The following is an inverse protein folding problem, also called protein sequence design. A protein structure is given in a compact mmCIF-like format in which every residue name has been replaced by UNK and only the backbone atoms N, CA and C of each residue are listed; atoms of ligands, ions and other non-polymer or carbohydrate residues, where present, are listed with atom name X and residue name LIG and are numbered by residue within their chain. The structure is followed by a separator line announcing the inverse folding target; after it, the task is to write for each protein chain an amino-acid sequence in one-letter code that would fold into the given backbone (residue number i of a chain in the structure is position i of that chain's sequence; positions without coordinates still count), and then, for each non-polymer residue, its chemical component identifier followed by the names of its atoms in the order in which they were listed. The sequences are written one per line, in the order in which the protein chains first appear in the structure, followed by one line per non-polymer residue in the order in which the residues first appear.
data_IF_397640157115
#
_entry.id   IF_397640157115
#
_cell.length_a   1.000
_cell.length_b   1.000
_cell.length_c   1.000
_cell.angle_alpha   90.00
_cell.angle_beta   90.00
_cell.angle_gamma   90.00
#
_symmetry.space_group_name_H-M   'P 1'
#
loop_
_entity.id
_entity.type
_entity.pdbx_description
1 polymer ?
#
# COMPACT_ATOMS: atom_id res chain seq x y z
N UNK A 1 -12.38 -3.77 -11.57
CA UNK A 1 -11.60 -2.66 -11.75
C UNK A 1 -11.07 -2.57 -12.67
N UNK A 2 -9.88 -3.44 -12.47
CA UNK A 2 -8.49 -3.82 -13.61
C UNK A 2 -8.80 -4.76 -14.12
N UNK A 3 -8.75 -4.96 -15.80
CA UNK A 3 -9.00 -5.64 -17.01
C UNK A 3 -8.76 -6.78 -16.52
N UNK A 4 -9.45 -7.80 -17.16
CA UNK A 4 -9.59 -8.87 -16.66
C UNK A 4 -7.96 -9.81 -16.91
N UNK A 5 -7.32 -9.25 -17.68
CA UNK A 5 -6.29 -9.77 -18.07
C UNK A 5 -5.11 -9.19 -17.21
N UNK A 6 -5.31 -8.07 -16.17
CA UNK A 6 -4.42 -8.04 -15.60
C UNK A 6 -4.83 -7.93 -14.14
N UNK A 7 -6.16 -8.95 -13.82
CA UNK A 7 -6.25 -9.10 -12.47
C UNK A 7 -5.02 -9.89 -11.75
N UNK A 8 -4.88 -11.15 -12.80
CA UNK A 8 -3.94 -11.96 -11.80
C UNK A 8 -2.69 -11.07 -11.68
N UNK A 9 -1.92 -10.56 -12.21
CA UNK A 9 -0.92 -9.81 -11.66
C UNK A 9 -0.72 -9.08 -10.49
N UNK A 10 -2.28 -8.27 -10.45
CA UNK A 10 -2.31 -7.67 -9.28
C UNK A 10 -2.56 -8.53 -7.80
N UNK A 11 -3.63 -9.76 -8.12
CA UNK A 11 -3.72 -10.68 -7.29
C UNK A 11 -2.53 -10.83 -6.75
N UNK A 12 -1.29 -11.82 -8.10
CA UNK A 12 -0.07 -11.95 -7.70
C UNK A 12 0.58 -11.36 -6.51
N UNK A 13 0.81 -9.65 -6.96
CA UNK A 13 1.26 -8.69 -5.81
C UNK A 13 0.77 -8.60 -4.58
N UNK A 14 -0.82 -9.05 -4.47
CA UNK A 14 -1.27 -8.59 -3.04
C UNK A 14 -1.40 -10.08 -2.13
N UNK A 15 -1.11 -10.81 -3.40
CA UNK A 15 -0.66 -11.95 -2.82
C UNK A 15 0.60 -12.39 -2.09
N UNK A 16 1.53 -12.09 -2.51
CA UNK A 16 2.87 -11.83 -2.36
C UNK A 16 3.00 -11.00 -1.33
N UNK A 17 2.42 -9.99 -0.82
CA UNK A 17 2.61 -8.58 0.03
C UNK A 17 2.12 -9.74 1.61
N UNK A 18 1.23 -10.52 1.07
CA UNK A 18 -0.02 -10.89 2.79
C UNK A 18 1.25 -12.03 2.95
N UNK A 19 1.81 -12.72 1.88
CA UNK A 19 2.76 -13.85 2.25
C UNK A 19 4.13 -13.31 3.22
N UNK A 20 4.28 -12.22 2.77
CA UNK A 20 5.43 -11.45 3.24
C UNK A 20 5.00 -11.12 4.80
N UNK A 21 4.07 -10.65 4.77
CA UNK A 21 3.07 -10.33 6.05
C UNK A 21 2.79 -11.08 6.84
N UNK A 22 2.33 -12.40 6.35
CA UNK A 22 2.50 -13.67 8.01
C UNK A 22 4.18 -13.52 7.95
N UNK A 23 5.11 -14.08 7.49
CA UNK A 23 6.21 -13.91 7.87
C UNK A 23 7.08 -12.86 8.92
N UNK A 24 6.42 -11.31 8.77
CA UNK A 24 6.67 -10.26 9.45
C UNK A 24 5.92 -9.71 10.68
N UNK A 25 5.06 -10.49 10.72
CA UNK A 25 4.25 -10.36 11.45
C UNK A 25 3.70 -11.94 12.04
N UNK A 26 4.55 -12.61 12.00
CA UNK A 26 4.65 -14.13 13.05
C UNK A 26 5.59 -14.15 13.89
N UNK A 27 5.88 -12.75 14.63
CA UNK A 27 6.13 -12.72 15.87
C UNK A 27 5.94 -13.65 17.19
N UNK A 28 6.52 -13.97 17.93
CA UNK A 28 5.82 -14.19 19.25
C UNK A 28 6.45 -13.92 20.45
N UNK A 29 5.95 -13.48 21.48
CA UNK A 29 6.62 -12.83 22.96
C UNK A 29 7.36 -13.90 23.02
N UNK A 30 8.99 -13.93 23.69
CA UNK A 30 9.77 -14.90 24.32
C UNK A 30 10.23 -15.81 23.15
N UNK A 31 10.04 -15.42 22.06
CA UNK A 31 11.19 -15.52 20.79
C UNK A 31 12.65 -15.61 20.71
N UNK A 32 13.70 -17.06 20.71
CA UNK A 32 14.35 -17.35 20.60
C UNK A 32 15.07 -16.70 18.70
N UNK A 33 16.22 -16.60 19.23
CA UNK A 33 17.69 -16.02 18.53
C UNK A 33 17.52 -16.98 17.45
N UNK A 34 17.45 -18.83 17.28
CA UNK A 34 17.30 -19.57 16.60
C UNK A 34 15.83 -18.97 15.56
N UNK A 35 14.73 -18.79 15.99
CA UNK A 35 13.35 -18.46 15.54
C UNK A 35 13.81 -16.96 14.38
N UNK A 36 14.06 -16.06 15.07
CA UNK A 36 14.63 -14.72 14.40
C UNK A 36 15.35 -15.19 12.98
N UNK A 37 16.18 -16.10 13.08
CA UNK A 37 17.29 -16.99 12.08
C UNK A 37 16.17 -17.44 11.16
N UNK A 38 15.76 -18.20 11.70
CA UNK A 38 14.34 -19.48 10.80
C UNK A 38 13.69 -18.48 9.87
N UNK A 39 13.09 -17.32 10.45
CA UNK A 39 12.18 -15.99 9.96
C UNK A 39 13.14 -15.20 8.54
N UNK A 40 14.09 -14.51 8.90
CA UNK A 40 15.18 -14.39 8.14
C UNK A 40 14.89 -15.60 6.27
N UNK A 41 15.92 -16.78 7.33
CA UNK A 41 16.00 -17.55 6.01
C UNK A 41 14.26 -17.56 4.95
N UNK A 42 13.12 -17.05 5.74
CA UNK A 42 12.04 -17.32 4.72
C UNK A 42 12.08 -16.19 4.02
N UNK A 43 12.71 -14.92 4.41
CA UNK A 43 12.73 -13.72 3.90
C UNK A 43 13.71 -13.91 2.83
N UNK A 44 14.88 -14.71 2.90
CA UNK A 44 15.91 -15.50 1.91
C UNK A 44 15.39 -16.45 0.73
N UNK A 45 14.38 -17.17 1.03
CA UNK A 45 13.75 -17.81 -0.12
C UNK A 45 12.73 -17.20 -0.63
N UNK A 46 12.10 -15.88 -0.29
CA UNK A 46 11.07 -15.24 -1.37
C UNK A 46 12.05 -14.70 -1.50
N UNK A 47 13.36 -14.22 -1.58
CA UNK A 47 14.13 -13.26 -2.74
C UNK A 47 14.95 -14.10 -3.58
N UNK A 48 15.32 -14.96 -3.28
CA UNK A 48 15.69 -16.20 -4.11
C UNK A 48 14.29 -16.85 -5.26
N UNK A 49 13.29 -16.41 -4.68
CA UNK A 49 11.98 -16.99 -5.75
C UNK A 49 11.90 -15.77 -6.98
N UNK A 50 12.00 -14.32 -6.43
CA UNK A 50 11.91 -13.53 -7.23
C UNK A 50 13.11 -13.41 -7.90
N UNK A 51 14.60 -13.80 -7.64
CA UNK A 51 15.70 -14.12 -8.63
C UNK A 51 15.67 -14.92 -9.52
N UNK A 52 14.79 -16.43 -9.27
CA UNK A 52 14.09 -16.74 -9.97
C UNK A 52 13.26 -16.91 -11.43
N UNK A 53 11.98 -15.67 -10.77
CA UNK A 53 11.36 -15.30 -11.30
C UNK A 53 11.66 -13.84 -12.86
N UNK A 54 12.64 -13.48 -12.33
CA UNK A 54 13.59 -12.17 -13.10
C UNK A 54 14.50 -13.05 -14.18
N UNK A 55 14.58 -14.08 -14.34
CA UNK A 55 15.32 -14.85 -15.30
C UNK A 55 14.09 -15.34 -16.23
N UNK A 56 13.00 -15.35 -15.81
CA UNK A 56 11.95 -16.60 -16.86
C UNK A 56 11.60 -15.37 -17.89
N UNK A 57 11.56 -16.72 -19.16
CA UNK A 57 11.81 -15.73 -20.39
C UNK A 57 10.61 -17.27 -20.89
N UNK A 58 10.16 -16.99 -22.24
CA UNK A 58 9.58 -18.39 -22.35
C UNK A 58 10.30 -19.50 -23.12
N UNK A 59 11.72 -19.32 -23.42
CA UNK A 59 12.82 -20.22 -23.39
C UNK A 59 13.06 -21.16 -22.78
N UNK A 60 13.05 -20.85 -21.29
CA UNK A 60 13.42 -21.48 -19.68
C UNK A 60 12.20 -21.44 -19.31
N UNK A 61 10.92 -20.88 -19.13
CA UNK A 61 9.77 -21.36 -18.21
C UNK A 61 9.52 -22.52 -18.21
N UNK A 62 9.50 -23.76 -18.68
CA UNK A 62 9.35 -24.58 -18.63
C UNK A 62 10.60 -25.92 -17.20
N UNK A 63 11.54 -24.80 -17.25
CA UNK A 63 12.42 -25.57 -16.10
C UNK A 63 12.04 -24.35 -14.93
N UNK A 64 12.25 -23.49 -15.37
CA UNK A 64 12.23 -22.15 -14.13
C UNK A 64 10.90 -22.01 -13.30
N UNK A 65 9.85 -22.78 -13.83
CA UNK A 65 8.35 -23.16 -13.31
C UNK A 65 8.10 -23.97 -12.45
N UNK A 66 9.11 -25.00 -12.22
CA UNK A 66 8.88 -26.11 -11.83
C UNK A 66 9.68 -25.89 -10.48
N UNK A 67 10.90 -24.90 -10.21
CA UNK A 67 11.59 -24.14 -9.18
C UNK A 67 11.29 -23.40 -8.67
N UNK A 68 9.63 -22.68 -9.34
CA UNK A 68 9.03 -21.65 -8.10
C UNK A 68 7.50 -22.32 -8.07
N UNK A 69 7.85 -22.72 -6.51
CA UNK A 69 6.79 -23.38 -6.21
C UNK A 69 5.60 -22.70 -4.95
N UNK A 70 5.51 -21.57 -5.20
CA UNK A 70 4.70 -20.98 -4.67
C UNK A 70 3.65 -20.12 -5.40
N UNK A 71 2.16 -20.18 -5.11
CA UNK A 71 1.15 -19.59 -6.16
C UNK A 71 1.84 -18.33 -6.48
N UNK A 72 1.89 -17.24 -5.89
CA UNK A 72 1.69 -16.04 -5.77
C UNK A 72 3.27 -15.41 -6.22
N UNK A 73 4.38 -16.68 -6.48
CA UNK A 73 5.46 -16.26 -7.17
C UNK A 73 5.38 -16.82 -8.74
N UNK A 74 4.24 -17.39 -8.64
CA UNK A 74 3.52 -18.28 -9.97
C UNK A 74 2.76 -17.03 -11.03
N UNK A 75 1.66 -16.50 -10.21
CA UNK A 75 1.29 -15.41 -11.18
C UNK A 75 2.11 -14.18 -10.96
N UNK A 76 2.83 -13.98 -10.20
CA UNK A 76 4.64 -12.85 -10.78
C UNK A 76 5.05 -13.65 -12.00
N UNK A 77 5.36 -14.68 -11.87
CA UNK A 77 6.10 -15.10 -13.10
C UNK A 77 4.87 -14.96 -14.36
N UNK A 78 3.98 -15.33 -14.47
CA UNK A 78 3.24 -15.25 -15.40
C UNK A 78 3.30 -13.67 -15.74
N UNK A 79 3.37 -12.74 -14.78
CA UNK A 79 3.09 -11.17 -15.36
C UNK A 79 4.53 -11.10 -16.44
N UNK A 80 5.43 -11.50 -15.70
CA UNK A 80 6.44 -11.53 -16.77
C UNK A 80 6.78 -12.10 -17.92
N UNK A 81 6.19 -13.42 -18.02
CA UNK A 81 5.67 -14.25 -19.30
C UNK A 81 5.09 -13.49 -20.48
N UNK A 82 4.13 -12.69 -19.39
CA UNK A 82 3.11 -12.04 -21.00
C UNK A 82 3.79 -10.86 -21.18
N UNK A 83 5.21 -10.45 -20.76
CA UNK A 83 5.67 -9.20 -21.09
C UNK A 83 5.25 -8.01 -20.72
N UNK A 84 4.98 -7.99 -19.66
CA UNK A 84 4.08 -6.98 -18.89
C UNK A 84 5.55 -6.25 -18.13
N UNK A 85 5.72 -4.61 -18.38
CA UNK A 85 6.74 -4.16 -17.71
C UNK A 85 6.48 -4.47 -16.01
N UNK A 86 7.41 -5.17 -15.28
CA UNK A 86 7.48 -5.38 -13.70
C UNK A 86 9.04 -5.26 -13.42
N UNK A 87 9.02 -4.58 -12.30
CA UNK A 87 10.46 -4.28 -11.93
C UNK A 87 10.60 -5.47 -10.42
N UNK A 88 11.91 -6.28 -10.79
CA UNK A 88 11.96 -6.82 -9.70
C UNK A 88 12.43 -6.32 -8.40
N UNK A 89 13.08 -5.49 -8.51
CA UNK A 89 13.80 -4.75 -7.22
C UNK A 89 12.75 -4.00 -6.48
N UNK A 90 11.81 -3.43 -6.92
CA UNK A 90 10.54 -3.06 -6.01
C UNK A 90 10.19 -4.51 -5.18
N UNK A 91 10.18 -5.55 -5.33
CA UNK A 91 9.88 -6.86 -4.68
C UNK A 91 10.83 -7.20 -3.90
N UNK A 92 11.57 -7.17 -4.26
CA UNK A 92 12.75 -7.02 -3.08
C UNK A 92 13.16 -5.96 -2.17
N UNK A 93 12.37 -4.77 -2.67
CA UNK A 93 12.23 -3.63 -1.70
C UNK A 93 11.08 -4.24 -0.86
N UNK A 94 10.02 -4.57 -1.18
CA UNK A 94 8.77 -5.42 -0.37
C UNK A 94 9.34 -6.05 1.25
N UNK A 95 10.46 -7.45 0.25
CA UNK A 95 10.98 -8.25 1.26
C UNK A 95 12.00 -7.68 2.08
N UNK A 96 12.87 -6.74 2.13
CA UNK A 96 13.37 -5.99 2.82
C UNK A 96 13.01 -5.47 3.61
N UNK A 97 11.66 -4.65 3.07
CA UNK A 97 10.78 -3.90 4.43
C UNK A 97 10.01 -4.98 4.95
N UNK A 98 9.64 -5.84 4.86
CA UNK A 98 9.24 -6.97 6.11
C UNK A 98 9.99 -7.22 6.93
N UNK A 99 11.24 -7.65 6.27
CA UNK A 99 12.33 -8.01 6.71
C UNK A 99 13.16 -6.70 7.81
N UNK A 100 12.98 -5.89 7.70
CA UNK A 100 13.31 -4.74 8.56
C UNK A 100 12.11 -4.50 10.23
N UNK A 101 11.11 -4.26 9.34
CA UNK A 101 9.87 -4.64 10.27
C UNK A 101 10.33 -5.59 11.03
N UNK A 102 10.17 -7.13 11.11
CA UNK A 102 10.29 -8.61 11.68
C UNK A 102 11.57 -8.15 12.42
N UNK A 103 12.48 -7.65 12.16
CA UNK A 103 13.77 -7.41 13.16
C UNK A 103 13.76 -6.19 14.15
N UNK A 104 13.30 -5.07 13.94
CA UNK A 104 13.06 -3.55 14.35
C UNK A 104 12.01 -3.65 15.31
N UNK A 105 11.17 -4.04 14.42
CA UNK A 105 9.57 -2.78 14.68
C UNK A 105 8.53 -4.16 15.11
N UNK A 106 9.05 -5.04 15.23
CA UNK A 106 7.62 -6.63 15.65
C UNK A 106 7.55 -6.69 16.93
N UNK A 107 8.73 -6.28 17.93
CA UNK A 107 8.66 -7.04 18.98
C UNK A 107 8.44 -5.38 20.15
N UNK A 108 9.20 -4.25 19.30
CA UNK A 108 9.08 -3.02 20.85
C UNK A 108 8.27 -2.17 19.87
N UNK A 109 7.45 -2.27 18.78
CA UNK A 109 6.64 -1.18 18.09
C UNK A 109 7.29 -0.26 17.32
N UNK A 110 6.56 0.82 17.07
CA UNK A 110 7.50 2.34 16.63
C UNK A 110 7.49 3.16 17.30
N UNK A 111 8.60 3.78 16.73
CA UNK A 111 9.37 5.26 17.53
C UNK A 111 8.42 5.90 17.58
N UNK A 112 8.42 6.39 15.97
CA UNK A 112 7.34 7.34 15.40
C UNK A 112 6.73 6.92 14.19
N UNK A 113 5.99 8.12 13.96
CA UNK A 113 4.52 7.94 12.83
C UNK A 113 5.67 7.49 11.54
N UNK A 114 6.96 7.92 11.39
CA UNK A 114 8.25 8.20 10.32
C UNK A 114 8.21 6.68 9.56
N UNK A 115 8.65 5.80 10.63
CA UNK A 115 8.34 4.41 10.69
C UNK A 115 7.51 3.76 10.24
N UNK A 116 6.51 3.86 10.36
CA UNK A 116 5.18 3.31 9.92
C UNK A 116 5.03 4.21 7.98
N UNK A 117 5.08 5.04 7.92
CA UNK A 117 5.35 5.77 6.74
C UNK A 117 6.23 5.16 6.11
N UNK A 118 7.55 4.77 6.07
CA UNK A 118 8.82 4.30 6.03
C UNK A 118 8.33 2.69 5.11
N UNK A 119 7.79 2.42 6.25
CA UNK A 119 7.13 0.91 6.01
C UNK A 119 6.24 0.50 5.34
N UNK A 120 5.26 1.30 4.84
CA UNK A 120 4.69 1.94 3.79
C UNK A 120 4.83 1.97 2.59
N UNK A 121 5.88 2.71 2.29
CA UNK A 121 6.40 3.16 1.37
C UNK A 121 7.80 1.49 0.79
N UNK A 122 7.89 1.19 1.97
CA UNK A 122 8.50 -0.01 1.06
C UNK A 122 7.28 -0.84 0.94
N UNK A 123 5.97 -0.98 1.59
CA UNK A 123 4.97 -2.37 1.17
C UNK A 123 4.07 -1.65 0.23
N UNK A 124 3.44 -1.24 0.87
CA UNK A 124 1.46 -0.58 -0.03
C UNK A 124 2.32 0.68 -0.83
N UNK A 125 3.53 1.11 -1.29
CA UNK A 125 3.76 2.09 -2.33
C UNK A 125 4.07 1.25 -3.16
N UNK A 126 5.09 0.12 -3.17
CA UNK A 126 5.41 -0.40 -3.93
C UNK A 126 4.66 -1.03 -4.68
N UNK A 127 3.42 -1.77 -4.34
CA UNK A 127 2.53 -2.19 -4.57
C UNK A 127 1.93 -1.80 -6.03
N UNK A 128 1.45 -0.29 -5.81
CA UNK A 128 1.13 0.82 -6.25
C UNK A 128 2.06 1.24 -7.69
N UNK A 129 3.34 1.35 -7.64
CA UNK A 129 4.38 1.85 -8.47
C UNK A 129 4.72 0.37 -9.64
N UNK A 130 4.39 -0.49 -9.10
CA UNK A 130 4.53 -1.92 -9.35
C UNK A 130 2.78 -2.28 -10.29
N UNK A 131 1.92 -1.88 -10.10
CA UNK A 131 1.22 -2.06 -11.08
C UNK A 131 0.51 -0.91 -11.91
N UNK A 132 0.98 0.54 -11.70
CA UNK A 132 1.85 1.36 -12.52
C UNK A 132 2.39 1.30 -13.76
N UNK A 133 3.68 0.17 -13.34
CA UNK A 133 5.11 -0.08 -14.39
C UNK A 133 3.76 -0.79 -15.15
N UNK A 134 3.29 -1.85 -14.81
CA UNK A 134 2.16 -3.41 -15.48
C UNK A 134 1.00 -2.34 -16.56
N UNK A 135 0.32 -1.31 -15.82
CA UNK A 135 -0.97 -0.85 -16.47
C UNK A 135 0.28 0.35 -18.07
N UNK A 136 1.35 0.40 -17.92
CA UNK A 136 1.84 1.13 -18.85
C UNK A 136 2.83 0.25 -19.68
N UNK A 137 2.38 -0.73 -19.88
CA UNK A 137 3.35 -2.10 -20.36
C UNK A 137 2.98 -2.01 -21.94
N UNK A 138 4.30 -1.86 -23.14
CA UNK A 138 4.01 -1.40 -24.28
C UNK A 138 3.14 -2.75 -25.19
N UNK A 139 3.02 -3.71 -24.43
CA UNK A 139 2.47 -4.93 -25.10
C UNK A 139 0.77 -4.54 -24.80
N UNK A 140 0.36 -3.94 -23.41
CA UNK A 140 -1.05 -3.32 -23.51
C UNK A 140 -1.59 -2.27 -24.59
N UNK A 141 -1.33 -2.85 -25.87
CA UNK A 141 -2.13 -1.73 -26.96
C UNK A 141 -3.46 -1.67 -26.82
N UNK A 142 -4.06 -0.05 -27.36
CA UNK A 142 -5.00 0.21 -27.29
C UNK A 142 -5.43 0.94 -25.97
N UNK A 143 -4.92 0.42 -24.63
CA UNK A 143 -5.20 0.56 -23.15
C UNK A 143 -3.96 1.27 -22.58
N UNK A 144 -2.48 1.19 -22.77
CA UNK A 144 -1.26 1.83 -22.32
C UNK A 144 -0.96 3.07 -23.15
N UNK A 145 -1.41 3.11 -24.42
CA UNK A 145 -0.34 3.93 -25.15
C UNK A 145 -0.90 5.51 -24.89
N UNK A 146 -2.22 5.96 -24.23
CA UNK A 146 -2.49 7.29 -24.26
C UNK A 146 -1.29 7.60 -23.02
N UNK A 147 -1.58 6.56 -22.10
CA UNK A 147 -0.02 7.06 -20.90
C UNK A 147 1.13 7.14 -21.26
N UNK A 148 1.82 6.24 -22.15
CA UNK A 148 3.21 6.09 -22.41
C UNK A 148 3.32 7.58 -23.15
N UNK A 149 2.40 7.21 -24.21
CA UNK A 149 2.49 8.85 -25.07
C UNK A 149 2.64 9.79 -24.17
N UNK A 150 1.62 9.68 -23.37
CA UNK A 150 1.89 11.11 -22.42
C UNK A 150 3.27 11.30 -21.86
N UNK A 151 3.37 10.53 -21.22
CA UNK A 151 4.64 10.16 -20.18
C UNK A 151 5.95 10.11 -20.87
N UNK A 152 6.22 10.04 -22.14
CA UNK A 152 7.74 9.68 -23.83
C UNK A 152 7.45 11.27 -23.67
N UNK A 153 6.69 12.13 -23.82
CA UNK A 153 6.83 14.24 -24.18
C UNK A 153 7.70 14.23 -23.03
N UNK A 154 8.58 15.11 -24.29
CA UNK A 154 9.09 16.63 -23.49
C UNK A 154 8.71 16.90 -22.44
N UNK A 155 9.68 17.38 -21.34
CA UNK A 155 9.51 17.73 -19.91
C UNK A 155 8.20 17.24 -19.42
N UNK A 156 7.97 15.79 -19.53
CA UNK A 156 6.73 15.09 -18.89
C UNK A 156 7.37 14.85 -17.02
N UNK A 157 8.60 15.26 -17.15
CA UNK A 157 8.65 14.66 -15.22
C UNK A 157 8.34 15.34 -14.55
N UNK A 158 7.47 16.52 -14.55
CA UNK A 158 6.90 17.13 -13.63
C UNK A 158 5.56 16.41 -13.34
N UNK A 159 5.02 15.20 -14.43
CA UNK A 159 4.19 14.33 -14.64
C UNK A 159 4.33 12.87 -13.47
N UNK A 160 5.07 12.61 -14.51
CA UNK A 160 6.22 11.70 -13.57
C UNK A 160 6.06 11.38 -11.84
N UNK A 161 6.80 12.68 -11.80
CA UNK A 161 7.39 12.75 -10.34
C UNK A 161 6.02 13.10 -9.38
N UNK A 162 5.05 13.45 -10.18
CA UNK A 162 3.56 13.72 -9.40
C UNK A 162 2.80 12.44 -8.95
N UNK A 163 2.89 11.62 -10.55
CA UNK A 163 2.24 10.29 -9.84
C UNK A 163 2.84 9.53 -9.24
N UNK A 164 3.82 9.13 -9.14
CA UNK A 164 4.84 8.71 -8.27
C UNK A 164 4.71 9.08 -6.75
N UNK A 165 4.41 10.37 -6.27
CA UNK A 165 4.31 10.87 -5.35
C UNK A 165 3.06 10.50 -5.11
N UNK A 166 1.50 10.44 -5.93
CA UNK A 166 0.46 10.26 -5.40
C UNK A 166 0.63 8.66 -5.17
N UNK A 167 1.15 7.75 -5.51
CA UNK A 167 1.53 6.20 -5.07
C UNK A 167 1.91 6.00 -3.65
N UNK A 168 3.42 6.74 -3.19
CA UNK A 168 3.80 6.84 -2.14
C UNK A 168 2.84 7.22 -0.82
N UNK A 169 2.01 8.73 -0.81
CA UNK A 169 1.19 9.14 -0.44
C UNK A 169 -0.24 7.96 0.17
N UNK A 170 -0.41 7.82 -0.72
CA UNK A 170 -1.60 6.58 -0.88
C UNK A 170 -1.09 5.21 0.07
N UNK A 171 0.33 4.64 -0.01
CA UNK A 171 1.00 3.99 0.71
C UNK A 171 1.02 4.19 1.84
N UNK A 172 1.85 4.96 2.46
CA UNK A 172 1.95 6.08 3.33
C UNK A 172 0.70 5.72 4.43
N UNK A 173 -0.57 6.10 3.82
CA UNK A 173 -1.96 6.70 4.38
C UNK A 173 -1.87 5.01 5.02
N UNK A 174 -2.11 4.39 3.51
CA UNK A 174 -2.71 2.58 3.81
C UNK A 174 -1.73 1.78 5.15
N UNK A 175 -0.34 2.07 4.89
CA UNK A 175 0.27 1.24 6.36
C UNK A 175 -0.07 2.13 7.68
N UNK A 176 -0.17 3.64 7.88
CA UNK A 176 -0.89 4.24 9.31
C UNK A 176 -2.68 3.25 9.35
N UNK A 177 -3.42 3.29 8.68
CA UNK A 177 -4.34 2.76 8.92
C UNK A 177 -4.66 1.33 8.96
N UNK A 178 -3.73 0.67 8.45
CA UNK A 178 -3.48 -0.79 8.79
C UNK A 178 -3.42 -0.97 10.00
N UNK A 179 -2.26 -0.41 10.56
CA UNK A 179 -2.19 -0.67 12.10
C UNK A 179 -2.73 -0.23 13.15
N UNK A 180 -3.53 0.89 12.97
CA UNK A 180 -4.88 1.08 13.41
C UNK A 180 -5.58 -0.02 14.11
N UNK A 181 -6.51 -0.48 12.35
CA UNK A 181 -6.97 -1.50 12.32
C UNK A 181 -7.00 -2.63 12.70
N UNK A 182 -5.64 -3.39 13.17
CA UNK A 182 -4.76 -4.01 13.64
C UNK A 182 -4.12 -3.79 15.10
N UNK A 183 -4.51 -2.66 15.38
CA UNK A 183 -3.71 -2.23 16.78
C UNK A 183 -4.32 -3.31 17.76
N UNK A 184 -5.67 -3.73 18.37
CA UNK A 184 -6.28 -4.28 19.26
C UNK A 184 -5.54 -5.83 19.14
N UNK A 185 -5.67 -6.16 18.10
CA UNK A 185 -4.85 -7.65 17.42
C UNK A 185 -3.08 -7.84 17.86
N UNK A 186 -2.54 -6.35 17.48
CA UNK A 186 -1.01 -6.64 18.21
C UNK A 186 -1.19 -6.64 19.97
N UNK A 187 -1.81 -5.65 20.26
CA UNK A 187 -1.92 -5.76 21.75
C UNK A 187 -2.39 -7.18 21.88
N UNK A 188 -3.22 -7.86 21.97
CA UNK A 188 -3.66 -9.23 22.34
C UNK A 188 -2.89 -10.56 22.17
N UNK A 189 -2.68 -10.28 20.95
CA UNK A 189 -2.00 -11.80 20.02
C UNK A 189 -0.25 -11.50 20.20
N UNK A 190 -0.14 -10.04 19.98
CA UNK A 190 1.58 -10.21 19.90
C UNK A 190 2.32 -9.72 21.00
N UNK A 191 1.31 -9.35 22.23
CA UNK A 191 1.69 -8.12 23.25
C UNK A 191 2.49 -7.65 22.99
N UNK A 192 2.55 -6.56 22.00
CA UNK A 192 3.64 -5.30 21.45
C UNK A 192 2.38 -3.92 20.77
N UNK A 193 3.13 -3.23 21.31
CA UNK A 193 1.45 -1.72 20.46
C UNK A 193 2.26 -1.54 19.86
N UNK A 194 1.34 -1.30 18.33
CA UNK A 194 1.99 -0.67 17.06
C UNK A 194 1.61 0.63 17.17
N UNK A 195 1.65 1.97 18.23
CA UNK A 195 1.90 3.05 18.05
C UNK A 195 2.72 3.85 18.47
N UNK A 196 2.97 4.74 18.15
CA UNK A 196 4.88 5.02 18.00
C UNK A 196 4.54 5.82 19.36
N UNK A 197 5.65 5.84 19.95
CA UNK A 197 6.00 5.55 21.73
C UNK A 197 6.22 7.20 21.73
N UNK A 198 6.56 7.58 20.58
CA UNK A 198 6.67 9.44 20.82
C UNK A 198 5.34 9.63 21.17
N UNK A 199 4.20 9.36 20.38
CA UNK A 199 2.19 9.49 20.58
C UNK A 199 2.00 9.60 21.55
N UNK A 200 2.79 8.29 22.29
CA UNK A 200 2.06 8.22 23.58
C UNK A 200 2.64 8.97 24.86
N UNK A 201 3.69 9.71 24.45
CA UNK A 201 4.81 10.43 25.61
C UNK A 201 4.10 11.49 25.57
N UNK A 202 3.42 12.33 24.02
CA UNK A 202 2.69 13.84 23.75
C UNK A 202 1.65 13.87 24.81
N UNK A 203 1.00 12.44 24.91
CA UNK A 203 -0.64 12.48 25.97
C UNK A 203 -0.06 11.86 27.46
N UNK A 204 0.94 11.77 27.78
CA UNK A 204 1.77 11.11 29.08
C UNK A 204 0.93 10.03 29.28
N UNK A 205 0.80 9.37 28.57
CA UNK A 205 0.08 7.60 28.40
C UNK A 205 0.91 6.29 28.50
N UNK A 206 1.18 6.37 29.27
CA UNK A 206 2.35 4.83 29.35
C UNK A 206 1.45 3.69 28.75
N UNK A 207 2.79 3.12 28.11
CA UNK A 207 2.50 2.07 26.71
C UNK A 207 2.08 1.14 27.67
N UNK A 208 2.38 0.29 28.78
CA UNK A 208 1.71 -0.75 29.59
C UNK A 208 0.37 -0.55 29.85
N UNK A 209 -0.39 0.88 29.80
CA UNK A 209 -1.81 1.21 30.54
C UNK A 209 -2.32 0.69 29.14
N UNK A 210 -1.66 1.21 28.10
CA UNK A 210 -2.51 1.15 26.77
C UNK A 210 -2.80 -0.48 26.47
N UNK A 211 -1.87 -1.07 26.36
CA UNK A 211 -1.33 -2.38 26.23
C UNK A 211 -2.26 -3.45 27.10
N UNK A 212 -2.26 -2.95 28.53
CA UNK A 212 -3.63 -3.75 29.23
C UNK A 212 -4.78 -3.25 29.04
N UNK A 213 -4.91 -2.36 28.78
CA UNK A 213 -6.36 -1.72 28.00
C UNK A 213 -6.96 -2.24 26.68
N UNK A 214 -6.53 -2.40 25.78
CA UNK A 214 -6.05 -3.26 24.63
C UNK A 214 -6.54 -4.45 24.40
N UNK A 215 -6.07 -4.80 25.60
CA UNK A 215 -6.32 -6.48 26.12
C UNK A 215 -7.47 -6.85 26.85
N UNK A 216 -8.13 -5.93 27.26
CA UNK A 216 -9.37 -5.83 27.87
C UNK A 216 -9.14 -6.00 29.48
N UNK A 217 -8.22 -5.62 29.97
CA UNK A 217 -7.35 -6.32 31.33
C UNK A 217 -8.43 -5.02 32.22
N UNK A 218 -8.35 -4.97 33.32
CA UNK A 218 -8.76 -3.62 34.40
C UNK A 218 -7.54 -2.39 34.34
N UNK A 219 -7.52 -1.46 34.20
CA UNK A 219 -6.92 -0.59 34.47
C UNK A 219 -7.49 0.72 34.86
N UNK A 220 -6.89 1.42 36.22
CA UNK A 220 -7.42 2.28 36.56
C UNK A 220 -7.48 3.78 35.92
N UNK A 221 -8.65 4.37 36.04
CA UNK A 221 -9.03 5.42 35.38
C UNK A 221 -9.16 5.03 33.87
N UNK A 222 -10.02 4.52 33.58
CA UNK A 222 -10.06 3.25 32.07
C UNK A 222 -11.04 4.11 31.22
N UNK A 223 -11.91 4.71 31.59
CA UNK A 223 -12.02 6.46 30.63
C UNK A 223 -11.81 7.59 30.62
N UNK A 224 -10.56 7.94 30.97
CA UNK A 224 -9.21 9.00 31.19
C UNK A 224 -8.19 7.83 29.79
N UNK A 225 -7.61 7.06 30.25
CA UNK A 225 -7.37 6.24 29.32
C UNK A 225 -7.69 5.87 27.81
N UNK A 226 -9.07 5.86 27.48
CA UNK A 226 -9.92 5.69 26.76
C UNK A 226 -9.93 6.76 25.37
N UNK A 227 -9.81 8.63 26.75
CA UNK A 227 -10.11 9.71 25.17
C UNK A 227 -8.42 9.77 25.38
N UNK A 228 -7.64 9.64 26.19
CA UNK A 228 -6.13 9.99 25.84
C UNK A 228 -5.35 8.88 24.75
N UNK A 229 -6.52 8.27 24.58
CA UNK A 229 -6.23 6.85 23.53
C UNK A 229 -6.40 7.21 22.19
N UNK A 230 -7.62 8.19 22.25
CA UNK A 230 -8.41 8.56 20.91
C UNK A 230 -7.56 9.86 20.52
N UNK A 231 -7.33 10.50 21.49
CA UNK A 231 -6.28 11.82 21.04
C UNK A 231 -4.94 11.25 20.44
N UNK A 232 -4.37 10.02 20.80
CA UNK A 232 -2.95 9.54 20.07
C UNK A 232 -3.81 8.95 18.46
N UNK A 233 -5.04 7.98 18.85
CA UNK A 233 -5.01 7.90 17.42
C UNK A 233 -6.02 8.81 16.71
N UNK A 234 -6.66 10.21 17.20
CA UNK A 234 -6.83 11.42 16.34
C UNK A 234 -5.87 11.92 15.60
N UNK A 235 -4.31 12.11 16.24
CA UNK A 235 -3.17 12.69 15.18
C UNK A 235 -2.13 11.87 14.33
N UNK A 236 -2.49 10.16 14.88
CA UNK A 236 -1.62 9.51 13.72
C UNK A 236 -3.06 9.65 12.74
N UNK A 237 -3.93 9.35 12.65
CA UNK A 237 -5.17 9.73 11.68
C UNK A 237 -5.06 10.91 11.00
N UNK A 238 -4.97 12.08 11.26
CA UNK A 238 -4.69 13.39 11.07
C UNK A 238 -3.22 12.98 9.98
N UNK A 239 -2.22 12.63 10.22
CA UNK A 239 -1.58 12.51 9.09
C UNK A 239 -2.15 11.40 7.94
N UNK A 240 -2.53 10.61 8.32
CA UNK A 240 -2.61 9.89 7.22
C UNK A 240 -3.62 10.29 6.37
N UNK A 241 -4.49 10.91 7.08
CA UNK A 241 -5.77 12.12 5.89
C UNK A 241 -5.03 12.81 5.50
N UNK A 242 -3.97 13.82 6.19
CA UNK A 242 -3.48 14.51 5.04
C UNK A 242 -2.21 13.93 4.00
N UNK A 243 -2.04 12.79 4.08
CA UNK A 243 -1.81 11.88 2.87
C UNK A 243 -2.51 11.85 1.83
N UNK A 244 -3.98 11.36 2.31
CA UNK A 244 -4.99 11.49 1.47
C UNK A 244 -4.99 12.69 0.28
N UNK A 245 -5.35 13.86 1.25
CA UNK A 245 -5.63 14.82 0.81
C UNK A 245 -4.56 15.53 -0.17
N UNK A 246 -3.18 14.89 0.59
CA UNK A 246 -2.17 15.83 -0.59
C UNK A 246 -2.24 14.94 -2.14
N UNK A 247 -2.54 13.59 -2.03
CA UNK A 247 -2.45 12.57 -3.27
C UNK A 247 -3.80 12.89 -4.23
N UNK A 248 -4.61 13.79 -3.45
CA UNK A 248 -5.76 14.27 -4.20
C UNK A 248 -5.31 15.15 -5.08
N UNK A 249 -5.01 16.12 -4.05
CA UNK A 249 -4.41 17.92 -4.70
C UNK A 249 -3.42 17.22 -5.66
N UNK A 250 -2.86 16.60 -5.76
CA UNK A 250 -1.58 15.82 -6.76
C UNK A 250 -2.08 14.98 -8.02
N UNK A 251 -3.85 14.68 -7.43
CA UNK A 251 -4.14 13.97 -9.26
C UNK A 251 -4.64 15.15 -9.68
N UNK A 252 -5.60 16.06 -9.19
CA UNK A 252 -5.89 17.13 -9.79
C UNK A 252 -4.93 17.80 -10.90
N UNK A 253 -4.10 17.99 -9.94
CA UNK A 253 -2.42 18.98 -10.86
C UNK A 253 -2.09 17.94 -11.98
N UNK A 254 -2.13 16.26 -12.08
CA UNK A 254 -1.65 15.78 -12.64
C UNK A 254 -3.09 15.73 -13.92
N UNK A 255 -3.75 15.51 -13.56
CA UNK A 255 -5.00 16.00 -14.81
C UNK A 255 -4.54 16.93 -15.84
N UNK A 256 -4.52 18.34 -15.03
CA UNK A 256 -3.98 19.61 -15.16
C UNK A 256 -2.74 19.44 -16.40
N UNK A 257 -1.85 18.93 -15.68
CA UNK A 257 -0.44 18.88 -16.49
C UNK A 257 -0.70 17.83 -17.64
N UNK A 258 -1.39 17.13 -17.99
CA UNK A 258 -1.42 16.10 -18.61
C UNK A 258 -2.18 16.50 -19.80
N UNK A 259 -3.18 17.37 -19.93
CA UNK A 259 -3.68 18.23 -20.93
C UNK A 259 -2.43 19.47 -21.06
N UNK A 260 -2.22 19.81 -20.08
CA UNK A 260 -1.24 21.05 -21.04
C UNK A 260 0.18 20.58 -21.38
N UNK A 261 0.95 19.15 -21.05
CA UNK A 261 1.90 18.85 -21.96
C UNK A 261 1.22 18.18 -23.54
N UNK A 262 0.26 17.62 -23.99
CA UNK A 262 0.03 17.59 -24.81
C UNK A 262 -0.33 18.61 -25.88
N UNK A 263 -1.06 19.79 -25.37
CA UNK A 263 -0.97 21.07 -25.89
C UNK A 263 0.26 21.55 -26.39
N UNK A 264 1.05 21.85 -25.38
CA UNK A 264 2.83 22.55 -25.54
C UNK A 264 3.77 21.88 -26.59
N UNK A 265 3.41 20.54 -26.51
CA UNK A 265 4.07 19.50 -27.24
C UNK A 265 3.39 19.57 -28.87
N UNK A 266 2.63 20.12 -29.01
CA UNK A 266 1.63 20.06 -30.10
C UNK A 266 1.25 18.63 -30.76
N UNK A 267 0.61 17.81 -29.66
CA UNK A 267 0.31 16.79 -30.14
C UNK A 267 -1.10 16.82 -30.08
N UNK A 268 -1.94 17.27 -30.80
CA UNK A 268 -3.60 17.54 -30.64
C UNK A 268 -4.34 16.35 -31.33
N UNK A 269 -3.94 15.06 -31.89
CA UNK A 269 -4.36 13.54 -31.37
C UNK A 269 -4.63 12.76 -29.92
N UNK A 270 -3.50 13.37 -29.35
CA UNK A 270 -2.97 13.44 -27.70
C UNK A 270 -4.40 13.64 -27.03
N UNK A 271 -4.64 14.70 -27.24
CA UNK A 271 -5.55 16.17 -26.77
C UNK A 271 -6.78 15.76 -27.01
N UNK A 272 -7.46 15.50 -28.30
CA UNK A 272 -8.51 14.71 -28.77
C UNK A 272 -9.08 13.33 -27.58
N UNK A 273 -7.24 12.38 -27.74
CA UNK A 273 -7.89 11.18 -27.00
C UNK A 273 -8.27 11.62 -25.47
N UNK A 274 -7.34 12.07 -24.79
CA UNK A 274 -7.54 12.92 -23.43
C UNK A 274 -9.02 13.35 -23.09
N UNK A 275 -9.48 13.86 -24.21
CA UNK A 275 -10.66 14.48 -23.83
C UNK A 275 -11.71 13.57 -24.31
N UNK A 276 -11.77 12.55 -24.66
CA UNK A 276 -12.17 11.60 -24.52
C UNK A 276 -12.30 10.28 -23.02
N UNK A 277 -11.29 10.69 -22.65
CA UNK A 277 -11.24 10.30 -21.40
C UNK A 277 -11.96 10.91 -20.36
N UNK A 278 -12.57 9.51 -19.15
CA UNK A 278 -13.36 10.57 -18.15
C UNK A 278 -12.47 11.35 -17.42
N UNK A 279 -12.91 12.92 -17.20
CA UNK A 279 -12.45 13.53 -16.45
C UNK A 279 -10.85 14.15 -17.36
N UNK A 280 -10.61 13.81 -18.82
CA UNK A 280 -9.22 14.00 -19.65
C UNK A 280 -8.10 13.03 -18.46
N UNK A 281 -8.52 12.07 -17.72
CA UNK A 281 -7.14 11.58 -17.06
C UNK A 281 -7.24 10.12 -17.44
N UNK A 282 -6.41 9.26 -17.90
CA UNK A 282 -5.79 8.24 -18.76
C UNK A 282 -5.94 6.99 -17.62
N UNK A 283 -7.06 6.04 -18.27
CA UNK A 283 -7.64 5.06 -17.19
C UNK A 283 -6.59 4.24 -16.36
N UNK A 284 -5.09 4.41 -17.61
CA UNK A 284 -4.14 4.02 -17.07
C UNK A 284 -3.41 3.90 -16.21
N UNK A 285 -3.43 5.96 -15.74
CA UNK A 285 -2.82 6.24 -14.75
C UNK A 285 -3.64 6.44 -13.24
N UNK A 286 -4.32 6.30 -13.37
CA UNK A 286 -5.58 6.33 -12.47
C UNK A 286 -5.63 5.09 -11.45
N UNK A 287 -5.63 3.60 -12.35
CA UNK A 287 -6.49 2.27 -11.56
C UNK A 287 -5.53 1.98 -10.37
N UNK A 288 -3.92 2.55 -10.51
CA UNK A 288 -3.05 2.09 -9.11
C UNK A 288 -4.07 2.98 -7.59
N UNK A 289 -4.51 4.10 -8.09
CA UNK A 289 -5.31 4.97 -6.86
C UNK A 289 -6.34 4.35 -6.24
N UNK A 290 -7.48 3.45 -6.90
CA UNK A 290 -8.02 2.96 -6.62
C UNK A 290 -8.07 2.04 -5.48
N UNK A 291 -6.39 1.46 -5.13
CA UNK A 291 -5.73 1.07 -3.40
C UNK A 291 -6.39 1.39 -2.15
N UNK A 292 -6.11 2.70 -2.47
CA UNK A 292 -6.82 3.77 -1.18
C UNK A 292 -7.87 4.20 -0.91
N UNK A 293 -9.18 3.77 -1.64
CA UNK A 293 -10.09 3.73 -1.21
C UNK A 293 -11.00 3.48 -0.06
N UNK A 294 -10.53 1.71 -0.11
CA UNK A 294 -10.59 1.28 1.18
C UNK A 294 -9.81 1.87 2.52
N UNK A 295 -8.89 2.57 3.00
CA UNK A 295 -8.19 3.35 3.85
C UNK A 295 -8.88 4.55 3.63
N UNK A 296 -9.63 5.29 2.74
CA UNK A 296 -10.39 6.32 2.82
C UNK A 296 -11.57 6.24 3.81
N UNK A 297 -12.29 5.13 3.04
CA UNK A 297 -13.79 4.33 3.93
C UNK A 297 -13.42 3.99 5.43
N UNK A 298 -12.06 3.96 5.33
CA UNK A 298 -11.91 3.54 6.97
C UNK A 298 -11.39 4.71 8.05
N UNK A 299 -10.62 5.67 7.34
CA UNK A 299 -10.48 7.28 8.05
C UNK A 299 -11.71 7.79 8.27
N UNK A 300 -12.67 8.05 7.20
CA UNK A 300 -13.74 8.57 7.31
C UNK A 300 -14.71 8.14 8.59
N UNK A 301 -14.47 6.65 8.57
CA UNK A 301 -15.08 5.74 9.73
C UNK A 301 -14.86 6.26 11.25
N UNK A 302 -13.76 6.25 11.41
CA UNK A 302 -12.38 6.27 12.48
C UNK A 302 -13.01 8.08 13.13
N UNK A 303 -13.03 8.49 12.37
CA UNK A 303 -13.41 9.82 12.43
C UNK A 303 -15.18 10.30 13.04
N UNK A 304 -15.90 9.54 12.28
CA UNK A 304 -17.40 9.33 12.37
C UNK A 304 -17.49 8.56 14.15
N UNK A 305 -16.62 7.75 14.34
CA UNK A 305 -16.89 7.34 15.91
C UNK A 305 -15.87 8.08 16.91
N UNK A 306 -15.53 8.99 16.12
CA UNK A 306 -15.02 10.05 17.54
C UNK A 306 -13.15 9.21 17.75
N UNK A 307 -12.66 9.09 16.46
CA UNK A 307 -11.40 8.40 16.61
C UNK A 307 -11.28 7.18 17.82
N UNK A 308 -12.33 6.62 18.05
CA UNK A 308 -12.39 5.08 19.21
C UNK A 308 -12.06 4.36 18.15
N UNK A 309 -10.67 3.75 18.17
CA UNK A 309 -10.29 2.64 17.23
C UNK A 309 -10.98 1.42 17.84
N UNK A 310 -11.18 1.11 18.90
CA UNK A 310 -12.13 -0.20 19.87
C UNK A 310 -13.78 -0.08 18.95
N UNK A 311 -14.08 0.61 18.48
CA UNK A 311 -15.92 1.08 18.45
C UNK A 311 -16.37 -0.30 17.34
N UNK A 312 -16.87 -1.03 18.22
CA UNK A 312 -17.64 -2.62 17.43
C UNK A 312 -17.81 -2.35 15.91
N UNK A 313 -18.21 -1.38 15.47
CA UNK A 313 -19.08 -0.99 14.33
C UNK A 313 -17.85 -0.77 13.57
N UNK A 314 -16.30 -0.38 13.81
CA UNK A 314 -15.28 -0.53 12.54
C UNK A 314 -14.67 -2.05 12.37
N UNK A 315 -15.22 -3.03 13.19
CA UNK A 315 -14.72 -4.11 12.85
C UNK A 315 -15.35 -4.86 11.63
N UNK A 316 -16.54 -4.65 11.24
CA UNK A 316 -17.61 -4.95 9.65
C UNK A 316 -16.88 -4.42 8.76
N UNK A 317 -17.38 -4.83 7.37
CA UNK A 317 -16.66 -4.66 6.17
C UNK A 317 -17.55 -3.19 5.64
N UNK A 318 -17.40 -1.98 5.35
CA UNK A 318 -18.48 -1.23 5.05
C UNK A 318 -18.79 -1.60 3.60
N UNK A 319 -20.13 -0.91 3.58
CA UNK A 319 -21.06 -1.67 2.83
C UNK A 319 -20.90 -0.58 1.55
N UNK A 320 -20.44 0.27 1.69
CA UNK A 320 -20.19 1.60 0.60
C UNK A 320 -18.70 1.39 -0.06
N UNK A 321 -18.09 0.25 0.50
CA UNK A 321 -17.23 0.12 -0.34
C UNK A 321 -17.43 -0.23 -1.97
N UNK A 322 -18.07 -0.74 -2.52
CA UNK A 322 -18.16 -1.47 -3.85
C UNK A 322 -18.73 0.02 -4.87
N UNK A 323 -19.34 0.57 -3.96
CA UNK A 323 -19.99 2.30 -4.52
C UNK A 323 -18.91 3.20 -5.11
N UNK A 324 -18.30 3.05 -3.53
CA UNK A 324 -17.38 4.21 -3.65
C UNK A 324 -16.03 3.93 -4.84
N UNK A 325 -15.76 2.62 -4.86
CA UNK A 325 -15.01 2.05 -6.06
C UNK A 325 -15.38 2.80 -7.37
N UNK A 326 -16.62 2.18 -7.88
CA UNK A 326 -17.25 2.37 -8.77
C UNK A 326 -17.81 3.61 -9.05
N UNK A 327 -18.12 4.66 -8.40
CA UNK A 327 -17.81 6.31 -8.34
C UNK A 327 -16.79 6.50 -8.86
N UNK A 328 -15.38 6.12 -8.03
CA UNK A 328 -14.21 7.03 -8.25
C UNK A 328 -13.75 6.55 -9.77
N UNK A 329 -13.81 5.27 -9.99
CA UNK A 329 -13.70 4.99 -11.52
C UNK A 329 -14.47 6.28 -12.71
N UNK A 330 -15.69 6.01 -12.19
CA UNK A 330 -16.39 7.08 -13.14
C UNK A 330 -15.85 8.58 -13.00
N UNK A 331 -15.76 9.10 -11.99
CA UNK A 331 -15.04 10.74 -11.80
C UNK A 331 -14.06 10.72 -11.56
N UNK A 332 -12.89 9.50 -11.70
CA UNK A 332 -11.63 9.77 -11.31
C UNK A 332 -11.29 10.64 -10.20
N UNK A 333 -11.59 10.02 -8.97
CA UNK A 333 -11.67 11.17 -8.07
C UNK A 333 -11.15 10.10 -6.75
N UNK A 334 -10.76 9.71 -5.77
CA UNK A 334 -9.73 9.24 -4.56
C UNK A 334 -10.30 9.84 -3.76
#
# INVERSE_FOLDING_TARGET
MYPEYLRDSFIGLKSFNIELSKISFAFQPGATSKSKELNNLKFLFWSQQIDKCSQLNLDNAASILLDINEPSTILIGDTILKNLVLNPEMLKQMITSHQHFYNENSTVGFRNVDEICSFGEGTHSQINYLMQSILLSPSLTGFSNIGIDLLELPNSNDLRNTLTDISAHLGQATSISSFLIALKYFATKKQTLMLPSDSLIKYKLPEEVVLRYLQGREVEEQMQVKELLKNVVFDIATLANDHIITARTKLEKATKLSLKLAIENNKPDLVSALKREKKSFPECLFLPYISGIPTILYLERLEKYDFDVLHPKLAFKDWRLAFRLWNADRTRSV
#
